data_IF_605783394944
#
_entry.id   IF_605783394944
#
_cell.length_a   1.000
_cell.length_b   1.000
_cell.length_c   1.000
_cell.angle_alpha   90.00
_cell.angle_beta   90.00
_cell.angle_gamma   90.00
#
_symmetry.space_group_name_H-M   'P 1'
#
loop_
_entity.id
_entity.type
_entity.pdbx_description
1 polymer ?
#
# COMPACT_ATOMS: atom_id res chain seq x y z
N UNK A 1 3.22 -23.49 1.96
CA UNK A 1 2.53 -22.21 2.19
C UNK A 1 3.47 -20.30 2.78
N UNK A 2 4.06 -20.66 3.29
CA UNK A 2 4.87 -19.97 4.28
C UNK A 2 6.18 -18.61 3.05
N UNK A 3 6.27 -19.30 2.28
CA UNK A 3 6.98 -18.43 1.08
C UNK A 3 6.16 -17.26 0.81
N UNK A 4 5.54 -17.41 0.01
CA UNK A 4 4.45 -16.65 -1.06
C UNK A 4 3.77 -15.51 0.04
N UNK A 5 4.05 -16.00 1.21
CA UNK A 5 3.20 -14.47 2.03
C UNK A 5 4.27 -13.88 2.94
N UNK A 6 5.99 -14.40 3.15
CA UNK A 6 7.06 -13.64 3.33
C UNK A 6 7.29 -12.78 2.43
N UNK A 7 6.97 -12.99 1.16
CA UNK A 7 7.26 -12.48 0.01
C UNK A 7 6.47 -10.96 -0.74
N UNK A 8 5.13 -11.30 -0.11
CA UNK A 8 3.89 -10.33 -0.61
C UNK A 8 3.86 -9.44 1.20
N UNK A 9 4.45 -10.01 2.28
CA UNK A 9 4.21 -9.13 3.20
C UNK A 9 6.05 -7.38 3.05
N UNK A 10 6.78 -8.41 2.27
CA UNK A 10 7.99 -7.66 2.10
C UNK A 10 7.81 -6.83 0.95
N UNK A 11 6.97 -7.13 -0.26
CA UNK A 11 6.65 -5.97 -1.35
C UNK A 11 5.77 -5.28 -1.18
N UNK A 12 5.05 -5.44 0.05
CA UNK A 12 3.84 -4.36 0.63
C UNK A 12 5.01 -3.58 1.42
N UNK A 13 5.37 -3.96 2.27
CA UNK A 13 6.42 -3.55 3.48
C UNK A 13 7.06 -2.48 2.81
N UNK A 14 8.16 -2.66 1.66
CA UNK A 14 8.81 -1.73 0.75
C UNK A 14 7.46 -0.65 -0.21
N UNK A 15 6.80 -1.10 -0.56
CA UNK A 15 5.44 -0.12 -0.94
C UNK A 15 5.29 1.57 -0.43
N UNK A 16 5.22 0.64 1.07
CA UNK A 16 4.83 1.72 2.36
C UNK A 16 5.55 2.54 2.56
N UNK A 17 7.05 1.86 2.99
CA UNK A 17 7.98 2.49 2.79
C UNK A 17 8.80 3.86 1.91
N UNK A 18 8.34 3.64 0.59
CA UNK A 18 8.64 4.49 -0.67
C UNK A 18 7.36 5.36 -0.60
N UNK A 19 6.13 4.82 -0.02
CA UNK A 19 5.14 6.35 -0.14
C UNK A 19 5.02 6.91 1.27
N UNK A 20 5.47 6.44 2.01
CA UNK A 20 6.11 7.68 3.43
C UNK A 20 6.87 8.62 3.11
N UNK A 21 8.19 7.96 2.47
CA UNK A 21 9.07 8.61 1.85
C UNK A 21 8.14 9.72 1.11
N UNK A 22 7.87 9.24 0.13
CA UNK A 22 7.02 10.60 -1.14
C UNK A 22 5.86 11.13 0.11
N UNK A 23 5.42 10.69 0.81
CA UNK A 23 4.66 11.95 1.66
C UNK A 23 5.34 12.72 2.41
N UNK A 24 6.61 12.72 3.22
CA UNK A 24 7.71 12.99 4.04
C UNK A 24 8.11 14.64 2.88
N UNK A 25 8.80 14.02 1.51
CA UNK A 25 9.29 15.05 0.81
C UNK A 25 7.82 16.29 0.06
N UNK A 26 6.52 15.77 -0.40
CA UNK A 26 5.70 16.02 -0.64
C UNK A 26 5.42 17.13 0.21
N UNK A 27 5.21 17.14 1.50
CA UNK A 27 4.99 17.46 2.83
C UNK A 27 5.48 18.50 3.21
N UNK A 28 7.21 18.31 3.70
CA UNK A 28 8.43 19.14 3.51
C UNK A 28 8.91 19.90 2.36
N UNK A 29 9.04 19.38 1.25
CA UNK A 29 9.83 20.34 0.07
C UNK A 29 8.65 20.56 -0.87
N UNK A 30 7.54 20.11 -1.49
CA UNK A 30 6.47 20.28 -2.54
C UNK A 30 5.35 20.62 -2.39
N UNK A 31 4.81 21.10 -0.73
CA UNK A 31 3.65 21.65 -0.27
C UNK A 31 2.39 21.41 -1.22
N UNK A 32 2.40 19.85 -1.19
CA UNK A 32 1.32 18.83 -1.75
C UNK A 32 0.96 18.44 -3.96
N UNK A 33 2.23 19.01 -4.17
CA UNK A 33 1.89 18.91 -5.61
C UNK A 33 3.03 17.81 -5.90
N UNK A 34 3.54 16.75 -5.32
CA UNK A 34 4.29 15.27 -5.82
C UNK A 34 3.33 14.98 -6.38
N UNK A 35 4.01 14.74 -8.23
CA UNK A 35 3.17 14.11 -9.25
C UNK A 35 3.62 12.52 -8.87
N UNK A 36 2.40 11.82 -8.93
CA UNK A 36 2.28 10.31 -9.05
C UNK A 36 1.58 9.77 -7.10
N UNK A 37 2.14 10.64 -6.40
CA UNK A 37 1.88 9.95 -4.85
C UNK A 37 0.27 9.96 -4.30
N UNK A 38 -0.52 10.85 -5.13
CA UNK A 38 -2.13 10.02 -4.82
C UNK A 38 -2.35 9.02 -5.76
N UNK A 39 -1.62 8.44 -6.70
CA UNK A 39 -1.84 7.24 -7.25
C UNK A 39 -1.73 6.38 -6.29
N UNK A 40 0.05 6.61 -6.00
CA UNK A 40 0.63 5.05 -4.83
C UNK A 40 -0.12 4.98 -3.77
N UNK A 41 -0.28 6.09 -3.09
CA UNK A 41 -1.01 6.19 -1.74
C UNK A 41 -2.78 6.32 -1.89
N UNK A 42 -3.22 5.65 -3.17
CA UNK A 42 -4.59 5.49 -3.81
C UNK A 42 -5.63 4.82 -3.02
N UNK A 43 -4.71 3.05 -2.64
CA UNK A 43 -5.45 2.05 -1.88
C UNK A 43 -5.66 2.69 -0.23
N UNK A 44 -5.05 3.13 0.24
CA UNK A 44 -4.68 4.05 1.45
C UNK A 44 -5.51 4.91 1.86
N UNK A 45 -5.99 5.67 0.68
CA UNK A 45 -6.97 7.27 0.81
C UNK A 45 -7.83 6.34 0.30
N UNK A 46 -8.42 5.30 0.08
CA UNK A 46 -9.46 4.32 -0.07
C UNK A 46 -9.94 3.41 1.07
N UNK A 47 -9.21 2.97 1.60
CA UNK A 47 -9.16 3.01 3.70
C UNK A 47 -9.36 3.93 4.00
N UNK A 48 -9.08 5.01 4.23
CA UNK A 48 -9.55 6.18 4.67
C UNK A 48 -11.09 6.84 4.80
N UNK A 49 -11.09 6.80 3.48
CA UNK A 49 -13.00 7.28 3.26
C UNK A 49 -13.69 6.00 3.96
N UNK A 50 -13.57 4.94 4.41
CA UNK A 50 -14.46 4.00 5.30
C UNK A 50 -14.35 4.92 6.67
N UNK A 51 -13.90 6.05 7.01
CA UNK A 51 -13.42 6.51 8.26
C UNK A 51 -14.12 7.98 8.23
N UNK A 52 -14.93 8.32 9.41
CA UNK A 52 -15.23 9.75 9.38
C UNK A 52 -14.39 11.17 9.32
N UNK A 53 -14.61 11.93 8.86
CA UNK A 53 -13.59 13.25 8.42
C UNK A 53 -13.00 13.61 9.62
N UNK A 54 -13.07 13.74 10.67
CA UNK A 54 -13.19 14.25 11.76
C UNK A 54 -11.85 13.09 12.77
N UNK A 55 -10.85 13.36 12.00
CA UNK A 55 -9.96 12.38 12.77
C UNK A 55 -8.58 13.32 12.46
N UNK A 56 -8.08 13.28 13.88
CA UNK A 56 -6.70 13.91 14.00
C UNK A 56 -5.74 13.54 12.82
N UNK A 57 -5.08 14.30 12.84
CA UNK A 57 -3.85 14.29 11.41
C UNK A 57 -3.03 12.97 11.64
N UNK A 58 -2.25 12.61 12.56
CA UNK A 58 -1.62 11.59 12.86
C UNK A 58 -2.19 10.03 12.75
N UNK A 59 -3.70 10.28 14.07
CA UNK A 59 -4.40 8.56 13.21
C UNK A 59 -4.30 8.45 11.80
N UNK A 60 -4.81 9.59 11.11
CA UNK A 60 -5.27 9.56 9.92
C UNK A 60 -4.25 8.79 8.75
N UNK A 61 -2.84 9.62 9.25
CA UNK A 61 -1.17 9.01 8.25
C UNK A 61 -1.37 7.68 8.67
N UNK A 62 -1.35 7.01 10.12
CA UNK A 62 -1.39 5.69 10.43
C UNK A 62 -2.34 5.12 9.74
N UNK A 63 -3.80 5.35 9.46
CA UNK A 63 -4.30 4.64 8.99
C UNK A 63 -4.22 4.72 7.34
N UNK A 64 -3.98 5.26 6.88
CA UNK A 64 -3.41 5.62 5.34
C UNK A 64 -2.63 4.51 5.31
N UNK A 65 -1.35 4.30 5.97
CA UNK A 65 -0.17 3.88 5.59
C UNK A 65 -0.71 2.05 5.97
N UNK A 66 -1.45 2.03 7.15
CA UNK A 66 -1.94 0.37 7.58
C UNK A 66 -3.17 -0.37 6.38
N UNK A 67 -3.72 0.64 5.21
CA UNK A 67 -4.98 0.77 4.35
C UNK A 67 -4.28 0.10 3.69
N UNK A 68 -3.13 0.94 2.94
CA UNK A 68 -2.65 0.63 1.92
C UNK A 68 -1.27 -0.65 2.29
N UNK A 69 -0.51 -0.71 3.41
CA UNK A 69 0.12 -2.36 4.17
C UNK A 69 -1.02 -3.34 3.30
N UNK A 70 -2.15 -3.41 4.19
CA UNK A 70 -2.81 -4.36 3.70
C UNK A 70 -3.18 -5.01 2.27
N UNK A 71 -3.98 -3.39 1.46
CA UNK A 71 -4.22 -3.64 -0.05
C UNK A 71 -3.06 -4.05 -0.82
N UNK A 72 -2.22 -3.94 -0.70
CA UNK A 72 -0.49 -3.97 -1.35
C UNK A 72 -0.43 -5.52 -1.11
N UNK A 73 -0.41 -6.06 0.25
CA UNK A 73 -0.04 -7.60 0.67
C UNK A 73 -1.14 -8.41 0.24
N UNK A 74 -2.30 -7.82 0.16
CA UNK A 74 -3.29 -8.83 -0.34
C UNK A 74 -3.18 -8.92 -2.14
N UNK A 75 -3.33 -7.75 -2.32
CA UNK A 75 -3.19 -7.79 -3.97
C UNK A 75 -1.44 -8.47 -4.43
N UNK A 76 -0.36 -8.67 -3.71
CA UNK A 76 1.10 -9.14 -4.01
C UNK A 76 0.46 -10.50 -3.89
N UNK A 77 -0.19 -11.25 -2.78
CA UNK A 77 -0.55 -12.54 -2.33
C UNK A 77 -1.29 -12.87 -3.57
N UNK A 78 -2.43 -12.72 -4.29
CA UNK A 78 -3.35 -13.13 -5.04
C UNK A 78 -2.23 -13.18 -6.27
N UNK A 79 -1.09 -12.13 -6.88
CA UNK A 79 -0.94 -12.52 -7.67
C UNK A 79 0.29 -13.24 -7.33
N UNK A 80 0.70 -13.57 -6.55
CA UNK A 80 2.01 -14.82 -6.66
C UNK A 80 0.90 -16.23 -6.16
N UNK A 81 -0.10 -16.09 -6.22
CA UNK A 81 -0.12 -17.46 -6.03
C UNK A 81 -1.33 -17.87 -7.29
N UNK A 82 -1.71 -17.14 -7.83
CA UNK A 82 -2.27 -16.73 -8.88
C UNK A 82 -1.14 -17.05 -9.98
N UNK A 83 0.26 -16.55 -10.50
CA UNK A 83 0.60 -16.62 -11.60
C UNK A 83 1.18 -18.45 -10.62
N UNK A 84 1.60 -18.75 -9.86
CA UNK A 84 1.38 -20.48 -9.13
C UNK A 84 0.50 -20.63 -9.89
N UNK A 85 -0.67 -20.78 -9.89
CA UNK A 85 -1.78 -21.43 -10.39
C UNK A 85 -2.16 -21.96 -11.47
N UNK A 86 -1.61 -20.92 -12.59
CA UNK A 86 -1.72 -20.90 -13.81
C UNK A 86 -0.29 -21.56 -14.31
N UNK A 87 0.89 -21.57 -13.66
CA UNK A 87 1.95 -21.95 -14.15
C UNK A 87 1.68 -23.85 -13.85
N UNK A 88 0.62 -24.18 -12.79
CA UNK A 88 0.58 -25.58 -12.83
C UNK A 88 -0.54 -26.21 -13.92
N UNK A 89 -1.22 -25.28 -14.65
CA UNK A 89 -2.44 -25.63 -15.15
C UNK A 89 -1.92 -26.03 -16.83
N UNK A 90 -0.40 -25.25 -17.13
CA UNK A 90 -0.07 -25.22 -18.28
C UNK A 90 0.87 -26.16 -18.33
N UNK A 91 1.23 -27.34 -17.63
CA UNK A 91 2.95 -27.88 -17.40
C UNK A 91 1.70 -29.72 -17.33
#
# INVERSE_FOLDING_TARGET
MVRPIALAIGVSAAVVLITALCFFIDFYCLSGQMPGYKILAYPGIAWLRLFSEEINFWPKLGLLLLGQFLAYALLALVAIVGVRSFRRSCR
#
